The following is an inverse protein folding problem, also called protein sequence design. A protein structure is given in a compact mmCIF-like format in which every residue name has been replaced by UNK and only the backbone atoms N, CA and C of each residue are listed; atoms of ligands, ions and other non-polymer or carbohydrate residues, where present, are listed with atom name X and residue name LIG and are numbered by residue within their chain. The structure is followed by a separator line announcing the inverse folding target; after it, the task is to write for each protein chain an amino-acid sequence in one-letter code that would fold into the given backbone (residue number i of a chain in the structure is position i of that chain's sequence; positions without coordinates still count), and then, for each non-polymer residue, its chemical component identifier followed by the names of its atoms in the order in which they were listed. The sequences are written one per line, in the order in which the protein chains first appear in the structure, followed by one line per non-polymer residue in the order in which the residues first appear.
data_IF_855526503584
#
_entry.id   IF_855526503584
#
_cell.length_a   1.000
_cell.length_b   1.000
_cell.length_c   1.000
_cell.angle_alpha   90.00
_cell.angle_beta   90.00
_cell.angle_gamma   90.00
#
_symmetry.space_group_name_H-M   'P 1'
#
loop_
_entity.id
_entity.type
_entity.pdbx_description
1 polymer ?
#
# COMPACT_ATOMS: atom_id res chain seq x y z
N UNK A 1 -15.05 8.74 8.89
CA UNK A 1 -14.39 9.69 9.47
C UNK A 1 -13.16 9.36 8.69
N UNK A 2 -12.26 9.87 8.17
CA UNK A 2 -11.36 9.67 7.42
C UNK A 2 -9.78 9.81 8.11
N UNK A 3 -9.32 8.98 8.18
CA UNK A 3 -7.83 9.59 8.84
C UNK A 3 -7.16 10.06 8.03
N UNK A 4 -5.82 10.77 8.12
CA UNK A 4 -5.13 11.42 7.39
C UNK A 4 -3.74 11.44 7.62
N UNK A 5 -3.01 11.08 6.12
CA UNK A 5 -1.73 10.71 6.73
C UNK A 5 -1.24 9.66 7.20
N UNK A 6 0.14 9.49 7.81
CA UNK A 6 0.49 8.25 8.62
C UNK A 6 -0.47 7.95 9.96
N UNK A 7 -1.51 8.70 10.37
CA UNK A 7 -2.48 8.45 11.61
C UNK A 7 -3.63 7.55 11.62
N UNK A 8 -3.85 7.09 9.90
CA UNK A 8 -5.02 6.33 9.30
C UNK A 8 -5.31 5.13 10.22
N UNK A 9 -4.41 4.36 10.29
CA UNK A 9 -4.29 2.98 10.84
C UNK A 9 -4.86 3.16 12.47
N UNK A 10 -4.42 4.14 13.29
CA UNK A 10 -4.62 4.04 14.64
C UNK A 10 -6.32 4.87 14.60
N UNK A 11 -6.54 5.59 13.84
CA UNK A 11 -8.34 6.36 13.54
C UNK A 11 -8.86 5.04 13.09
N UNK A 12 -8.43 4.15 12.11
CA UNK A 12 -9.14 2.86 12.07
C UNK A 12 -9.88 1.96 13.47
N UNK A 13 -8.71 1.78 14.23
CA UNK A 13 -8.96 1.18 15.76
C UNK A 13 -9.89 1.67 16.28
N UNK A 14 -10.13 3.45 16.69
CA UNK A 14 -11.16 3.92 17.01
C UNK A 14 -11.84 4.06 16.67
N UNK A 15 -12.53 4.25 15.18
CA UNK A 15 -13.47 3.54 14.49
C UNK A 15 -13.81 2.81 14.81
N UNK A 16 -13.40 1.21 14.80
CA UNK A 16 -13.39 -0.59 15.05
C UNK A 16 -14.28 -0.04 16.50
N UNK A 17 -13.54 0.31 17.51
CA UNK A 17 -13.53 0.46 18.56
C UNK A 17 -15.43 0.73 18.92
N UNK A 18 -16.07 1.54 17.81
CA UNK A 18 -17.40 2.34 17.46
C UNK A 18 -18.17 1.70 17.12
N UNK A 19 -18.42 0.98 16.10
CA UNK A 19 -19.05 0.66 15.49
C UNK A 19 -18.55 -0.73 14.39
N UNK A 20 -19.47 -1.83 14.13
CA UNK A 20 -19.06 -2.97 13.63
C UNK A 20 -18.78 -3.13 11.98
N UNK A 21 -17.30 -2.72 11.64
CA UNK A 21 -17.54 -2.83 10.07
C UNK A 21 -17.17 -3.56 9.25
N UNK A 22 -17.56 -4.34 8.72
CA UNK A 22 -16.85 -5.39 7.37
C UNK A 22 -15.77 -5.29 6.82
N UNK A 23 -14.90 -4.14 6.55
CA UNK A 23 -14.03 -3.88 6.29
C UNK A 23 -12.71 -2.59 6.72
N UNK A 24 -11.97 -2.69 6.45
CA UNK A 24 -10.83 -1.59 6.77
C UNK A 24 -10.26 -1.29 5.12
N UNK A 25 -10.04 0.25 5.09
CA UNK A 25 -9.19 0.15 3.87
C UNK A 25 -7.83 1.03 4.46
N UNK A 26 -6.50 0.55 4.07
CA UNK A 26 -5.31 1.27 4.75
C UNK A 26 -4.30 1.32 3.39
N UNK A 27 -3.16 1.95 3.14
CA UNK A 27 -2.33 2.16 2.31
C UNK A 27 -1.48 1.15 2.93
N UNK A 28 -0.79 0.29 2.43
CA UNK A 28 0.12 -0.33 2.36
C UNK A 28 1.39 -0.67 1.38
N UNK A 29 2.67 -0.61 1.24
CA UNK A 29 3.67 -0.89 0.51
C UNK A 29 4.94 -1.05 1.13
N UNK A 30 5.77 -1.12 0.90
CA UNK A 30 7.39 -1.45 1.33
C UNK A 30 7.38 -0.01 2.49
N UNK A 31 7.68 0.96 1.54
CA UNK A 31 8.15 2.26 2.65
C UNK A 31 6.68 2.52 3.74
N UNK A 32 5.91 2.13 3.49
CA UNK A 32 4.36 2.32 4.43
C UNK A 32 4.67 1.38 5.80
N UNK A 33 5.61 -0.22 5.71
CA UNK A 33 5.51 -0.53 6.42
C UNK A 33 7.03 -0.71 7.14
N UNK A 34 8.42 0.01 6.70
CA UNK A 34 9.14 0.78 7.35
C UNK A 34 9.11 2.13 7.88
N UNK A 35 7.78 2.93 7.96
CA UNK A 35 7.84 4.07 8.49
C UNK A 35 7.65 4.07 9.85
N UNK A 36 8.00 4.41 10.91
CA UNK A 36 8.52 4.42 12.48
C UNK A 36 7.40 4.16 13.23
N UNK A 37 6.69 4.75 12.97
CA UNK A 37 5.34 4.65 13.66
C UNK A 37 4.31 3.79 12.79
N UNK A 38 3.96 4.31 11.63
CA UNK A 38 2.97 3.57 10.33
C UNK A 38 2.72 2.01 10.28
N UNK A 39 4.13 1.28 10.63
CA UNK A 39 4.01 0.02 10.11
C UNK A 39 3.59 -0.58 11.72
N UNK A 40 3.97 -0.09 12.71
CA UNK A 40 3.11 -1.02 13.91
C UNK A 40 1.75 -0.74 13.98
N UNK A 41 1.44 0.69 13.86
CA UNK A 41 -0.27 1.18 14.01
C UNK A 41 -0.59 -0.23 13.04
N UNK A 42 -0.23 0.22 11.50
CA UNK A 42 -1.22 -0.84 10.63
C UNK A 42 -1.14 -2.60 11.04
N UNK A 43 -0.02 -3.01 11.71
CA UNK A 43 -0.15 -4.51 12.38
C UNK A 43 -1.22 -4.85 13.04
N UNK A 44 -1.12 -3.38 14.27
CA UNK A 44 -2.32 -3.63 15.86
C UNK A 44 -3.15 -3.37 14.90
N UNK A 45 -3.68 -2.88 13.67
CA UNK A 45 -4.85 -3.05 13.11
C UNK A 45 -5.36 -3.96 12.69
N UNK A 46 -4.43 -4.89 12.09
CA UNK A 46 -4.65 -5.87 10.92
C UNK A 46 -4.93 -7.02 12.13
N UNK A 47 -4.41 -7.00 13.04
CA UNK A 47 -4.17 -8.17 14.39
C UNK A 47 -5.92 -7.52 14.69
N UNK A 48 -6.32 -6.54 15.24
CA UNK A 48 -7.80 -6.25 15.85
C UNK A 48 -8.98 -7.27 14.49
N UNK A 49 -8.54 -6.69 12.82
CA UNK A 49 -9.58 -6.78 11.93
C UNK A 49 -9.06 -8.66 12.12
N UNK A 50 -8.44 -9.14 12.20
CA UNK A 50 -8.32 -10.34 12.38
C UNK A 50 -9.25 -11.19 13.69
N UNK A 51 -8.96 -10.50 14.50
CA UNK A 51 -9.66 -10.98 15.79
C UNK A 51 -11.47 -11.06 15.34
N UNK A 52 -11.90 -9.61 14.84
CA UNK A 52 -12.93 -9.45 14.72
C UNK A 52 -13.65 -9.53 13.60
N UNK A 53 -13.08 -10.54 12.38
CA UNK A 53 -13.22 -11.13 11.36
C UNK A 53 -13.79 -10.01 10.15
N UNK A 54 -12.69 -8.78 10.21
CA UNK A 54 -12.70 -7.56 9.33
C UNK A 54 -12.22 -7.64 8.38
N UNK A 55 -12.53 -7.51 7.28
CA UNK A 55 -11.69 -7.73 5.86
C UNK A 55 -10.67 -6.68 5.69
N UNK A 56 -9.40 -6.66 5.21
CA UNK A 56 -8.08 -5.63 5.37
C UNK A 56 -7.95 -5.80 3.81
N UNK A 57 -8.69 -4.18 3.28
CA UNK A 57 -8.32 -3.80 2.04
C UNK A 57 -7.30 -2.95 2.10
N UNK A 58 -6.43 -3.37 0.93
CA UNK A 58 -4.76 -2.34 0.93
C UNK A 58 -4.81 -1.13 -0.43
N UNK A 59 -4.57 -0.21 -0.26
CA UNK A 59 -4.27 0.76 -1.07
C UNK A 59 -2.93 1.31 -1.56
N UNK A 60 -2.80 1.69 -2.48
CA UNK A 60 -1.34 2.32 -2.80
C UNK A 60 0.18 1.76 -2.56
N UNK A 61 -0.71 0.30 -2.91
CA UNK A 61 0.77 -0.80 -3.34
C UNK A 61 1.31 0.39 -4.50
N UNK A 62 1.27 0.64 -5.17
CA UNK A 62 1.96 0.88 -6.48
C UNK A 62 2.44 3.29 -6.09
N UNK A 63 2.18 3.47 -5.02
CA UNK A 63 2.96 4.27 -4.83
C UNK A 63 4.47 4.52 -4.88
N UNK A 64 5.28 5.30 -5.67
CA UNK A 64 6.48 5.28 -5.78
C UNK A 64 6.91 6.62 -4.53
N UNK A 65 5.55 8.03 -4.62
CA UNK A 65 6.12 9.12 -3.81
C UNK A 65 5.66 10.14 -4.80
N UNK A 66 5.69 11.20 -3.36
CA UNK A 66 4.80 12.59 -4.86
C UNK A 66 5.31 12.75 -5.93
N UNK A 67 4.63 13.88 -6.64
CA UNK A 67 4.90 14.39 -8.04
C UNK A 67 6.15 15.17 -7.67
N UNK A 68 7.23 15.17 -8.24
CA UNK A 68 8.32 16.03 -7.93
C UNK A 68 7.97 17.71 -8.61
N UNK A 69 8.41 18.78 -7.74
CA UNK A 69 7.93 20.38 -8.40
C UNK A 69 7.95 20.53 -9.68
N UNK A 70 6.89 20.69 -10.50
CA UNK A 70 7.14 21.17 -11.84
C UNK A 70 6.70 20.05 -12.94
N UNK A 71 6.95 18.84 -12.35
CA UNK A 71 6.65 17.50 -13.52
C UNK A 71 5.39 17.12 -13.92
N UNK A 72 5.38 16.80 -15.07
CA UNK A 72 4.54 16.35 -16.04
C UNK A 72 3.33 15.39 -15.62
N UNK A 73 2.58 15.70 -15.05
CA UNK A 73 1.79 14.50 -14.32
C UNK A 73 1.08 13.93 -15.38
N UNK A 74 1.32 12.87 -16.05
CA UNK A 74 1.23 11.51 -17.23
C UNK A 74 0.26 10.85 -16.65
N UNK A 75 -0.02 10.64 -15.43
CA UNK A 75 -0.97 9.30 -14.48
C UNK A 75 -2.45 10.15 -14.15
N UNK A 76 -3.25 8.93 -13.60
CA UNK A 76 -4.69 9.90 -13.30
C UNK A 76 -4.62 9.81 -11.49
N UNK A 77 -3.54 9.41 -10.86
CA UNK A 77 -3.46 9.84 -9.14
C UNK A 77 -2.71 10.98 -8.99
N UNK A 78 -2.50 11.03 -7.75
CA UNK A 78 -2.37 12.46 -6.85
C UNK A 78 -1.01 12.27 -6.68
N UNK A 79 -0.53 11.06 -6.65
CA UNK A 79 0.96 10.84 -6.83
C UNK A 79 1.48 9.93 -7.53
N UNK A 80 2.82 9.53 -7.74
CA UNK A 80 3.92 9.27 -8.90
C UNK A 80 3.62 7.83 -8.44
N UNK A 81 3.24 7.15 -9.52
CA UNK A 81 2.94 5.52 -9.22
C UNK A 81 4.31 5.33 -9.92
N UNK A 82 4.62 3.63 -9.58
CA UNK A 82 5.35 2.53 -10.28
C UNK A 82 5.14 2.17 -11.34
N UNK A 83 5.36 2.32 -12.78
CA UNK A 83 5.76 2.00 -14.09
C UNK A 83 6.33 1.23 -14.96
N UNK A 84 7.39 0.55 -14.03
CA UNK A 84 8.24 -0.49 -14.26
C UNK A 84 7.19 -1.48 -14.45
N UNK A 85 7.09 -2.59 -15.17
CA UNK A 85 6.43 -4.09 -15.09
C UNK A 85 7.28 -4.66 -14.06
N UNK A 86 8.53 -4.73 -13.73
CA UNK A 86 9.02 -5.39 -12.75
C UNK A 86 9.31 -5.12 -10.85
N UNK A 87 9.07 -3.85 -10.98
CA UNK A 87 8.63 -2.72 -9.63
C UNK A 87 7.39 -3.42 -9.16
N UNK A 88 6.18 -3.07 -10.66
CA UNK A 88 4.88 -2.92 -10.42
C UNK A 88 4.70 -4.45 -9.67
N UNK A 89 5.43 -5.62 -10.13
CA UNK A 89 4.93 -6.89 -9.82
C UNK A 89 5.77 -7.18 -8.60
N UNK A 90 6.98 -6.66 -8.19
CA UNK A 90 7.54 -6.67 -6.68
C UNK A 90 6.33 -6.25 -5.88
N UNK A 91 5.94 -4.86 -6.09
CA UNK A 91 4.81 -4.45 -5.32
C UNK A 91 3.78 -5.47 -4.96
N UNK A 92 3.35 -6.02 -6.32
CA UNK A 92 1.90 -6.24 -6.06
C UNK A 92 1.83 -7.84 -5.41
N UNK A 93 3.09 -8.96 -5.60
CA UNK A 93 3.62 -9.77 -4.72
C UNK A 93 3.85 -9.76 -3.87
N UNK A 94 4.68 -8.91 -3.04
CA UNK A 94 4.91 -7.85 -1.99
C UNK A 94 3.20 -8.15 -0.89
N UNK A 95 3.07 -7.45 -1.33
CA UNK A 95 1.16 -7.19 -0.60
C UNK A 95 0.68 -8.54 -0.31
N UNK A 96 0.42 -9.17 -1.62
CA UNK A 96 -0.63 -10.60 -1.69
C UNK A 96 0.14 -11.90 -1.38
N UNK A 97 1.28 -11.45 -0.99
CA UNK A 97 2.28 -12.69 -0.26
C UNK A 97 1.31 -12.84 1.09
N UNK A 98 0.57 -11.63 1.43
CA UNK A 98 0.23 -11.80 3.13
C UNK A 98 -1.41 -12.34 2.85
N UNK A 99 -1.80 -13.52 3.27
CA UNK A 99 -2.94 -13.81 3.62
C UNK A 99 -4.13 -13.16 4.03
N UNK A 100 -4.95 -13.06 3.81
CA UNK A 100 -6.14 -12.49 4.18
C UNK A 100 -6.17 -10.80 3.67
N UNK A 101 -5.03 -10.02 3.04
CA UNK A 101 -5.38 -8.73 2.36
C UNK A 101 -5.43 -9.15 0.87
N UNK A 102 -6.62 -7.61 0.77
CA UNK A 102 -7.22 -7.86 -0.12
C UNK A 102 -6.64 -6.14 -1.06
N UNK A 103 -5.96 -6.61 -2.44
CA UNK A 103 -5.09 -5.25 -3.30
C UNK A 103 -5.79 -4.66 -3.99
N UNK A 104 -6.46 -3.60 -3.62
CA UNK A 104 -7.11 -2.24 -4.53
C UNK A 104 -6.09 -1.70 -5.41
N UNK A 105 -6.09 -2.40 -6.37
CA UNK A 105 -5.65 -1.43 -7.77
C UNK A 105 -5.46 -0.14 -7.65
N UNK A 106 -4.09 0.40 -8.22
CA UNK A 106 -4.15 1.72 -9.08
C UNK A 106 -5.31 2.50 -9.46
N UNK A 107 -5.48 3.47 -9.01
CA UNK A 107 -6.73 4.51 -9.98
C UNK A 107 -5.98 4.98 -10.90
N UNK A 108 -5.13 4.40 -12.04
CA UNK A 108 -4.81 4.32 -13.45
C UNK A 108 -5.04 3.09 -14.36
N UNK A 109 -5.67 3.34 -15.40
CA UNK A 109 -6.69 2.79 -16.48
C UNK A 109 -5.04 2.13 -17.25
N UNK A 110 -4.25 2.70 -17.13
CA UNK A 110 -2.87 2.62 -18.37
C UNK A 110 -2.20 1.62 -17.39
N UNK A 111 -2.42 1.61 -16.16
CA UNK A 111 -1.22 0.60 -14.92
C UNK A 111 -1.86 -0.53 -14.88
N UNK A 112 -3.38 -0.66 -14.87
CA UNK A 112 -3.87 -1.79 -14.37
C UNK A 112 -3.85 -3.41 -15.13
N UNK A 113 -3.57 -2.87 -16.25
CA UNK A 113 -3.30 -4.27 -17.12
C UNK A 113 -1.81 -5.19 -16.74
N UNK A 114 -0.79 -4.39 -16.20
CA UNK A 114 0.63 -4.68 -15.54
C UNK A 114 0.26 -5.35 -14.19
N UNK A 115 -0.76 -4.72 -13.28
CA UNK A 115 -0.77 -4.89 -12.35
C UNK A 115 -2.08 -6.73 -12.06
N UNK A 116 -2.50 -6.58 -13.21
CA UNK A 116 -3.64 -7.92 -13.37
C UNK A 116 -2.45 -9.11 -13.88
N UNK A 117 -1.72 -8.69 -14.73
CA UNK A 117 -0.21 -9.65 -15.24
C UNK A 117 0.02 -9.90 -14.09
N UNK A 118 0.84 -9.38 -13.29
CA UNK A 118 1.70 -9.63 -11.77
C UNK A 118 0.70 -10.14 -10.71
N UNK A 119 -0.86 -10.23 -10.68
CA UNK A 119 -1.79 -10.69 -9.87
C UNK A 119 -2.25 -12.15 -10.43
N UNK A 120 -2.46 -12.77 -11.48
CA UNK A 120 -1.90 -14.03 -12.58
C UNK A 120 -1.15 -14.61 -11.88
N UNK A 121 0.27 -14.13 -12.58
CA UNK A 121 1.16 -14.02 -12.30
C UNK A 121 2.26 -15.00 -10.55
N UNK A 122 1.19 -15.06 -9.72
CA UNK A 122 1.62 -14.84 -8.26
C UNK A 122 2.85 -15.57 -8.02
N UNK A 123 4.40 -15.30 -7.64
CA UNK A 123 5.51 -16.21 -7.64
C UNK A 123 5.38 -16.26 -5.78
N UNK A 124 6.41 -16.81 -5.42
CA UNK A 124 6.76 -16.87 -3.75
C UNK A 124 6.89 -15.21 -3.33
N UNK A 125 6.82 -15.08 -2.09
CA UNK A 125 6.80 -13.74 -1.66
C UNK A 125 8.35 -13.24 -1.96
N UNK A 126 8.26 -11.69 -2.24
CA UNK A 126 9.87 -11.17 -2.66
C UNK A 126 10.54 -11.04 -1.03
N UNK A 127 11.77 -11.68 -0.81
CA UNK A 127 12.85 -11.65 -0.03
C UNK A 127 12.43 -10.16 0.70
N UNK A 128 13.21 -9.41 1.84
CA UNK A 128 13.12 -8.49 2.13
C UNK A 128 14.34 -8.06 1.61
N UNK A 129 15.11 -8.39 1.38
CA UNK A 129 16.61 -7.99 0.34
C UNK A 129 16.53 -7.68 -0.71
N UNK A 130 15.09 -8.57 -1.74
CA UNK A 130 14.90 -7.83 -3.09
C UNK A 130 14.11 -6.87 -2.80
N UNK A 131 13.30 -6.71 -1.73
CA UNK A 131 12.47 -5.34 -1.70
C UNK A 131 13.39 -3.86 -1.15
N UNK A 132 14.19 -4.34 -0.58
CA UNK A 132 15.10 -2.93 -0.03
C UNK A 132 15.56 -2.64 -1.27
N UNK A 133 16.32 -3.64 -2.53
CA UNK A 133 16.64 -3.37 -3.13
C UNK A 133 16.00 -2.68 -4.64
N UNK A 134 14.94 -3.26 -4.94
CA UNK A 134 13.50 -2.54 -5.46
C UNK A 134 13.05 -0.87 -4.95
N UNK A 135 13.04 -0.78 -3.41
CA UNK A 135 12.80 0.12 -2.56
C UNK A 135 13.73 1.78 -2.72
N UNK A 136 15.24 0.98 -3.32
CA UNK A 136 16.09 2.01 -3.17
C UNK A 136 15.99 2.02 -4.74
N UNK A 137 15.98 1.42 -5.64
CA UNK A 137 16.07 1.72 -7.15
C UNK A 137 15.03 2.76 -7.73
N UNK A 138 13.59 2.27 -6.81
CA UNK A 138 12.53 2.83 -7.57
C UNK A 138 12.09 4.12 -6.83
N UNK A 139 13.03 4.85 -5.77
CA UNK A 139 13.66 5.45 -5.64
C UNK A 139 12.24 5.62 -3.92
N UNK A 140 11.88 4.94 -3.27
CA UNK A 140 10.09 5.03 -2.96
C UNK A 140 10.74 5.88 -1.89
N UNK A 141 9.50 6.88 -1.56
CA UNK A 141 9.47 7.75 -0.88
C UNK A 141 7.93 8.13 0.02
N UNK A 142 7.72 9.06 1.24
CA UNK A 142 6.16 9.27 1.56
C UNK A 142 5.67 10.26 0.33
N UNK A 143 4.45 9.19 0.37
CA UNK A 143 3.42 10.19 -0.18
C UNK A 143 2.46 11.31 0.99
N UNK A 144 2.51 10.93 1.94
CA UNK A 144 2.41 11.58 3.26
C UNK A 144 3.09 12.86 3.61
N UNK A 145 3.18 14.19 3.31
CA UNK A 145 3.83 14.81 4.33
C UNK A 145 4.95 14.40 5.24
N UNK A 146 5.88 15.27 5.59
CA UNK A 146 6.96 14.94 7.16
C UNK A 146 5.72 15.74 7.87
N UNK A 147 5.84 14.43 8.76
CA UNK A 147 4.97 14.18 10.10
C UNK A 147 5.61 14.09 11.09
#
# INVERSE_FOLDING_TARGET
MTGHGWNVAAMHRRSLARFDFDSVLMPWNWFCAHHATYGADFEATVALCQERNVAVQTIKSLARGPWAAGAVRDHATWYQPLEDEDDIRAAVHWVLARPGFFLNSVGDVDLLPAVLRAAEDLGPAPTDTVMTQFGDRAGLASIFGLS
#
